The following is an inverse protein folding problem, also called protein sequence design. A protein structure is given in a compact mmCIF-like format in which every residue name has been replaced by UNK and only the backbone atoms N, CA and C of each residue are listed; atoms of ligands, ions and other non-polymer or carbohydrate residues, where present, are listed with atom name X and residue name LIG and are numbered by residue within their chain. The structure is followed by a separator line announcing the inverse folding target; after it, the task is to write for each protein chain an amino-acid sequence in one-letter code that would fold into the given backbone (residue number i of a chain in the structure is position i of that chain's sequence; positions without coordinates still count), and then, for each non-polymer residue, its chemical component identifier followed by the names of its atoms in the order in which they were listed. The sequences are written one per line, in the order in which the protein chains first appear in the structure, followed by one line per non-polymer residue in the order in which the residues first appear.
data_IF_874560982670
#
_entry.id   IF_874560982670
#
_cell.length_a   1.000
_cell.length_b   1.000
_cell.length_c   1.000
_cell.angle_alpha   90.00
_cell.angle_beta   90.00
_cell.angle_gamma   90.00
#
_symmetry.space_group_name_H-M   'P 1'
#
loop_
_entity.id
_entity.type
_entity.pdbx_description
1 polymer ?
#
# COMPACT_ATOMS: atom_id res chain seq x y z
N UNK A 1 -34.58 12.15 -27.24
CA UNK A 1 -33.30 12.36 -27.59
C UNK A 1 -33.08 12.93 -28.79
N UNK A 2 -32.47 13.69 -29.36
CA UNK A 2 -32.79 14.43 -30.43
C UNK A 2 -31.64 13.97 -31.57
N UNK A 3 -31.77 14.07 -32.63
CA UNK A 3 -31.31 13.36 -34.01
C UNK A 3 -29.75 13.76 -33.87
N UNK A 4 -29.84 15.02 -33.46
CA UNK A 4 -28.58 15.65 -33.88
C UNK A 4 -27.10 15.15 -32.70
N UNK A 5 -27.99 14.35 -31.45
CA UNK A 5 -26.87 13.82 -30.59
C UNK A 5 -26.44 12.66 -30.71
N UNK A 6 -27.13 11.66 -31.46
CA UNK A 6 -26.63 10.05 -32.01
C UNK A 6 -25.71 10.19 -33.35
N UNK A 7 -25.30 11.50 -34.19
CA UNK A 7 -24.33 11.64 -34.53
C UNK A 7 -23.16 12.01 -33.70
N UNK A 8 -22.82 12.59 -33.04
CA UNK A 8 -21.82 13.17 -32.40
C UNK A 8 -20.87 11.62 -31.71
N UNK A 9 -22.03 11.04 -31.07
CA UNK A 9 -21.27 9.59 -30.29
C UNK A 9 -20.94 8.75 -31.27
N UNK A 10 -21.42 8.78 -32.11
CA UNK A 10 -21.13 7.40 -33.95
C UNK A 10 -19.53 8.08 -34.27
N UNK A 11 -18.83 9.36 -34.27
CA UNK A 11 -17.86 10.09 -35.02
C UNK A 11 -17.41 9.71 -33.83
N UNK A 12 -17.13 9.81 -32.73
CA UNK A 12 -16.12 9.63 -31.50
C UNK A 12 -16.02 8.17 -31.40
N UNK A 13 -16.61 7.08 -31.43
CA UNK A 13 -16.54 6.10 -31.57
C UNK A 13 -15.74 5.17 -33.03
N UNK A 14 -15.45 5.95 -33.80
CA UNK A 14 -14.66 5.66 -35.12
C UNK A 14 -13.94 6.20 -35.01
N UNK A 15 -13.10 7.30 -34.11
CA UNK A 15 -11.95 7.98 -34.50
C UNK A 15 -10.83 7.45 -32.92
N UNK A 16 -11.42 6.28 -32.01
CA UNK A 16 -11.08 5.34 -30.84
C UNK A 16 -10.42 4.16 -31.82
N UNK A 17 -10.99 3.92 -32.68
CA UNK A 17 -10.81 2.56 -33.47
C UNK A 17 -8.93 2.84 -34.38
N UNK A 18 -9.43 4.13 -35.02
CA UNK A 18 -8.77 4.02 -35.79
C UNK A 18 -6.95 4.23 -35.15
N UNK A 19 -7.34 4.76 -33.86
CA UNK A 19 -6.12 4.87 -33.45
C UNK A 19 -5.43 3.72 -32.42
N UNK A 20 -6.12 2.75 -32.18
CA UNK A 20 -6.02 1.24 -31.82
C UNK A 20 -4.88 0.33 -32.30
N UNK A 21 -5.59 0.74 -34.27
CA UNK A 21 -4.92 -0.10 -34.73
C UNK A 21 -3.39 0.23 -35.70
N UNK A 22 -3.02 1.41 -35.33
CA UNK A 22 -1.63 1.54 -35.66
C UNK A 22 -0.46 1.57 -34.35
N UNK A 23 -1.43 0.88 -33.17
CA UNK A 23 -0.41 0.65 -32.08
C UNK A 23 -0.26 -1.13 -32.03
N UNK A 24 -0.46 -2.00 -33.29
CA UNK A 24 -1.28 -3.33 -32.96
C UNK A 24 0.43 -3.43 -34.07
N UNK A 25 0.95 -3.06 -35.29
CA UNK A 25 1.76 -3.36 -36.43
C UNK A 25 3.55 -2.97 -36.02
N UNK A 26 3.57 -3.09 -34.63
CA UNK A 26 5.24 -2.43 -34.64
C UNK A 26 5.59 -3.40 -33.16
N UNK A 27 5.84 -4.47 -33.57
CA UNK A 27 6.14 -5.61 -32.60
C UNK A 27 6.37 -7.01 -33.38
N UNK A 28 7.31 -7.12 -34.20
CA UNK A 28 7.66 -8.22 -34.84
C UNK A 28 9.10 -9.00 -34.24
N UNK A 29 9.64 -9.63 -33.49
CA UNK A 29 10.64 -10.21 -32.79
C UNK A 29 11.06 -11.09 -34.19
N UNK A 30 11.23 -10.69 -35.28
CA UNK A 30 12.05 -11.87 -35.98
C UNK A 30 13.87 -11.81 -36.44
N UNK A 31 14.62 -12.21 -35.42
CA UNK A 31 16.04 -12.63 -36.07
C UNK A 31 16.91 -12.01 -37.03
N UNK A 32 17.79 -10.78 -36.55
CA UNK A 32 18.84 -10.95 -36.76
C UNK A 32 19.85 -11.50 -36.27
N UNK A 33 20.36 -12.84 -36.78
CA UNK A 33 22.08 -12.99 -36.15
C UNK A 33 22.70 -12.22 -37.07
N UNK A 34 23.22 -11.48 -36.42
CA UNK A 34 25.34 -10.36 -36.72
C UNK A 34 25.81 -12.04 -36.47
N UNK A 35 26.73 -12.45 -37.48
CA UNK A 35 27.61 -13.26 -37.77
C UNK A 35 28.97 -11.79 -37.24
N UNK A 36 29.36 -12.33 -36.09
CA UNK A 36 30.72 -11.36 -35.71
C UNK A 36 31.88 -12.13 -36.76
N UNK A 37 32.92 -11.66 -37.26
CA UNK A 37 34.16 -11.78 -37.71
C UNK A 37 35.26 -11.81 -36.73
N UNK A 38 35.89 -12.83 -36.38
CA UNK A 38 37.23 -12.88 -35.53
C UNK A 38 38.18 -11.50 -35.42
N UNK A 39 37.35 -11.31 -34.17
CA UNK A 39 38.47 -9.61 -34.01
C UNK A 39 39.80 -10.74 -33.59
N UNK A 40 40.70 -10.22 -34.65
CA UNK A 40 42.35 -10.38 -34.22
C UNK A 40 42.34 -9.86 -32.65
N UNK A 41 42.88 -10.73 -31.91
CA UNK A 41 43.35 -10.61 -30.52
C UNK A 41 45.07 -9.67 -30.91
N UNK A 42 44.79 -8.37 -30.90
CA UNK A 42 46.15 -8.03 -30.73
C UNK A 42 46.78 -8.05 -29.58
N UNK A 43 47.47 -9.09 -29.06
CA UNK A 43 48.15 -8.69 -27.75
C UNK A 43 49.01 -7.41 -27.40
N UNK A 44 48.35 -6.53 -25.98
CA UNK A 44 49.14 -5.90 -25.60
C UNK A 44 50.26 -6.00 -25.26
N UNK A 45 51.67 -5.46 -25.86
CA UNK A 45 52.83 -5.19 -25.58
C UNK A 45 53.07 -5.23 -24.05
N UNK A 46 53.87 -5.80 -23.42
CA UNK A 46 54.88 -5.75 -22.03
C UNK A 46 55.24 -4.06 -21.99
N UNK A 47 54.40 -3.42 -20.54
CA UNK A 47 55.30 -2.38 -19.94
C UNK A 47 54.80 -1.06 -19.92
N UNK A 48 53.83 -1.22 -18.74
CA UNK A 48 54.01 -0.23 -17.51
C UNK A 48 53.14 -0.52 -16.44
N UNK A 49 53.47 -1.04 -15.39
CA UNK A 49 53.22 -1.25 -13.78
C UNK A 49 52.74 -0.19 -13.54
N UNK A 50 51.59 0.19 -14.10
CA UNK A 50 50.56 0.94 -13.55
C UNK A 50 49.96 0.41 -12.10
N UNK A 51 50.05 0.40 -10.99
CA UNK A 51 49.35 -0.43 -9.78
C UNK A 51 48.19 0.39 -10.29
N UNK A 52 47.33 0.11 -10.75
CA UNK A 52 45.60 0.51 -10.39
C UNK A 52 45.41 0.23 -9.12
N UNK A 53 45.53 1.03 -8.36
CA UNK A 53 45.11 0.61 -6.84
C UNK A 53 43.44 0.13 -7.50
N UNK A 54 43.02 -0.87 -6.88
CA UNK A 54 41.96 -1.34 -6.78
C UNK A 54 40.96 -0.41 -5.42
N UNK A 55 40.74 1.14 -5.44
CA UNK A 55 40.26 1.74 -4.35
C UNK A 55 39.34 0.58 -4.10
N UNK A 56 38.45 -0.12 -4.10
CA UNK A 56 37.33 -0.83 -3.50
C UNK A 56 37.83 -2.09 -3.07
N UNK A 57 38.88 -2.94 -3.31
CA UNK A 57 39.41 -4.17 -2.53
C UNK A 57 39.43 -3.76 -1.16
N UNK A 58 39.67 -3.27 -0.24
CA UNK A 58 39.97 -2.72 1.35
C UNK A 58 38.12 -2.52 1.51
N UNK A 59 37.64 -2.41 0.95
CA UNK A 59 36.06 -2.15 1.92
C UNK A 59 35.73 -3.65 2.65
N UNK A 60 34.29 -3.46 3.52
CA UNK A 60 33.69 -4.86 3.57
C UNK A 60 32.88 -5.07 2.17
N UNK A 61 32.25 -6.38 2.17
CA UNK A 61 31.95 -6.89 1.09
C UNK A 61 30.49 -5.76 0.38
N UNK A 62 29.81 -5.14 1.32
CA UNK A 62 28.68 -4.33 0.82
C UNK A 62 29.25 -3.15 0.43
N UNK A 63 29.93 -2.50 0.72
CA UNK A 63 30.24 -1.27 0.52
C UNK A 63 31.46 -1.85 -0.95
N UNK A 64 32.24 -3.08 -1.26
CA UNK A 64 33.17 -3.18 -1.97
C UNK A 64 32.36 -3.31 -3.23
N UNK A 65 31.07 -4.22 -3.38
CA UNK A 65 29.58 -4.55 -4.29
C UNK A 65 28.94 -3.05 -4.89
N UNK A 66 29.35 -2.15 -3.81
CA UNK A 66 28.77 -0.89 -4.06
C UNK A 66 30.03 0.14 -4.85
N UNK A 67 31.15 -0.14 -4.20
CA UNK A 67 31.51 0.97 -5.00
C UNK A 67 32.38 0.49 -6.32
N UNK A 68 32.20 -1.08 -6.58
CA UNK A 68 32.13 -1.45 -7.96
C UNK A 68 31.20 -1.10 -8.92
N UNK A 69 29.85 -0.99 -8.57
CA UNK A 69 28.40 -0.67 -8.85
C UNK A 69 28.68 0.71 -9.46
N UNK A 70 28.90 1.60 -8.65
CA UNK A 70 29.21 3.40 -8.70
C UNK A 70 30.79 3.54 -9.58
N UNK A 71 31.28 2.70 -9.79
CA UNK A 71 32.63 2.46 -11.13
C UNK A 71 31.60 2.02 -12.31
N UNK A 72 30.71 2.08 -12.28
CA UNK A 72 30.06 1.71 -13.84
C UNK A 72 30.75 -0.06 -14.10
N UNK A 73 31.27 -0.96 -12.81
CA UNK A 73 31.50 -2.11 -12.90
C UNK A 73 30.58 -3.71 -12.27
N UNK A 74 29.63 -3.64 -12.74
CA UNK A 74 28.30 -4.41 -12.65
C UNK A 74 28.72 -6.03 -12.77
N UNK A 75 29.87 -6.22 -13.73
CA UNK A 75 30.64 -7.29 -13.41
C UNK A 75 31.42 -7.87 -12.19
N UNK A 76 31.79 -7.21 -11.82
CA UNK A 76 32.94 -7.13 -10.37
C UNK A 76 31.89 -6.72 -9.38
N UNK A 77 30.42 -6.12 -9.36
CA UNK A 77 29.85 -6.13 -8.27
C UNK A 77 29.17 -7.89 -8.08
N UNK A 78 29.04 -8.29 -9.12
CA UNK A 78 28.02 -9.18 -9.32
C UNK A 78 29.39 -10.92 -9.04
N UNK A 79 30.36 -10.56 -8.89
CA UNK A 79 31.36 -11.47 -8.40
C UNK A 79 31.44 -11.17 -7.25
N UNK A 80 31.79 -10.09 -6.23
CA UNK A 80 31.49 -9.71 -5.26
C UNK A 80 30.55 -10.80 -4.37
N UNK A 81 29.25 -10.50 -4.92
CA UNK A 81 28.26 -11.17 -4.22
C UNK A 81 28.27 -12.46 -4.25
N UNK A 82 28.88 -13.12 -5.42
CA UNK A 82 29.13 -14.46 -5.94
C UNK A 82 29.97 -15.17 -5.06
N UNK A 83 31.19 -14.45 -4.23
CA UNK A 83 31.91 -15.27 -3.53
C UNK A 83 31.34 -15.43 -2.15
N UNK A 84 30.26 -14.89 -1.80
CA UNK A 84 29.61 -14.67 -0.03
C UNK A 84 29.12 -16.21 -0.18
N UNK A 85 28.66 -16.24 1.58
CA UNK A 85 27.81 -17.31 1.73
C UNK A 85 26.35 -17.42 1.29
N UNK A 86 25.54 -18.24 1.84
CA UNK A 86 24.18 -18.04 1.02
C UNK A 86 23.26 -16.90 1.49
N UNK A 87 23.81 -16.59 2.69
CA UNK A 87 22.86 -15.86 3.16
C UNK A 87 22.97 -13.74 2.89
N UNK A 88 24.54 -14.17 3.13
CA UNK A 88 25.29 -12.66 2.68
C UNK A 88 24.98 -12.42 0.79
N UNK A 89 25.16 -13.27 0.14
CA UNK A 89 25.13 -13.46 -1.42
C UNK A 89 23.74 -12.95 -1.85
N UNK A 90 22.70 -13.60 -1.03
CA UNK A 90 21.72 -13.30 -1.23
C UNK A 90 21.21 -11.77 -0.97
N UNK A 91 21.52 -11.59 0.53
CA UNK A 91 21.39 -9.59 0.52
C UNK A 91 21.91 -8.95 -0.29
N UNK A 92 23.45 -9.16 -0.62
CA UNK A 92 24.07 -8.38 -1.83
C UNK A 92 23.31 -8.81 -3.16
N UNK A 93 23.25 -9.85 -3.46
CA UNK A 93 22.50 -9.61 -5.22
C UNK A 93 21.24 -8.81 -4.70
N UNK A 94 20.10 -8.40 -3.42
CA UNK A 94 18.97 -7.92 -3.67
C UNK A 94 19.13 -6.47 -4.11
N UNK A 95 20.33 -6.15 -3.12
CA UNK A 95 20.32 -4.79 -2.50
C UNK A 95 20.96 -3.94 -4.56
N UNK A 96 22.44 -5.19 -4.96
CA UNK A 96 22.34 -4.90 -6.34
C UNK A 96 21.26 -4.28 -7.28
N UNK A 97 20.43 -5.36 -7.23
CA UNK A 97 19.25 -5.32 -7.94
C UNK A 97 18.25 -4.10 -7.95
N UNK A 98 17.98 -3.49 -6.55
CA UNK A 98 17.39 -2.29 -5.86
C UNK A 98 17.76 -1.27 -6.80
N UNK A 99 19.06 -0.81 -6.40
CA UNK A 99 20.01 0.27 -6.81
C UNK A 99 20.08 0.43 -8.16
N UNK A 100 20.42 -0.91 -8.97
CA UNK A 100 20.15 -0.79 -10.46
C UNK A 100 19.05 -0.46 -10.75
N UNK A 101 18.06 -1.07 -10.96
CA UNK A 101 16.27 -0.37 -11.14
C UNK A 101 16.12 1.00 -10.69
N UNK A 102 16.63 1.33 -9.21
CA UNK A 102 16.53 2.20 -8.90
C UNK A 102 17.22 4.08 -9.45
N UNK A 103 18.04 3.58 -10.21
CA UNK A 103 18.90 4.57 -10.70
C UNK A 103 18.41 4.40 -12.14
N UNK A 104 17.67 3.18 -13.12
CA UNK A 104 17.39 3.22 -14.49
C UNK A 104 16.68 2.28 -14.09
N UNK A 105 14.88 2.53 -14.80
CA UNK A 105 14.51 1.60 -14.79
C UNK A 105 14.61 0.45 -15.84
N UNK A 106 14.89 0.82 -17.09
CA UNK A 106 15.36 0.06 -18.38
C UNK A 106 15.94 -0.97 -17.82
N UNK A 107 16.68 -1.16 -16.61
CA UNK A 107 18.09 -2.26 -16.24
C UNK A 107 16.47 -2.78 -15.35
N UNK A 108 15.51 -3.11 -15.17
CA UNK A 108 14.45 -4.07 -14.73
C UNK A 108 14.91 -5.57 -14.87
N UNK A 109 15.25 -5.71 -16.22
CA UNK A 109 15.33 -7.19 -16.55
C UNK A 109 16.89 -7.58 -15.93
N UNK A 110 17.71 -6.94 -15.81
CA UNK A 110 18.99 -7.09 -15.24
C UNK A 110 18.82 -7.28 -13.59
N UNK A 111 18.21 -6.94 -13.16
CA UNK A 111 17.80 -6.76 -11.69
C UNK A 111 16.60 -8.20 -11.45
N UNK A 112 16.30 -8.54 -12.48
CA UNK A 112 15.36 -9.50 -12.37
C UNK A 112 16.42 -11.11 -12.55
N UNK A 113 17.02 -10.58 -13.39
CA UNK A 113 18.37 -11.49 -13.23
C UNK A 113 18.97 -11.88 -11.93
N UNK A 114 19.30 -10.47 -11.41
CA UNK A 114 19.60 -10.52 -10.29
C UNK A 114 19.23 -11.44 -8.97
N UNK A 115 17.84 -11.00 -8.88
CA UNK A 115 16.70 -11.59 -7.92
C UNK A 115 17.10 -13.27 -8.00
N UNK A 116 16.99 -13.79 -9.42
CA UNK A 116 16.96 -15.58 -10.05
C UNK A 116 18.05 -16.09 -9.39
N UNK A 117 19.05 -15.35 -9.02
CA UNK A 117 20.44 -16.17 -8.59
C UNK A 117 20.57 -16.45 -7.45
N UNK A 118 19.53 -15.97 -6.88
CA UNK A 118 19.29 -16.17 -5.22
C UNK A 118 18.79 -17.87 -5.00
N UNK A 119 19.48 -18.23 -3.82
CA UNK A 119 19.36 -19.86 -3.55
C UNK A 119 17.95 -19.24 -2.90
N UNK A 120 17.97 -18.51 -1.76
CA UNK A 120 16.67 -18.05 -0.70
C UNK A 120 16.53 -16.81 -1.07
N UNK A 121 15.44 -16.44 -0.59
CA UNK A 121 15.29 -14.50 -0.24
C UNK A 121 14.52 -13.94 -1.85
N UNK A 122 14.06 -14.48 -2.68
CA UNK A 122 13.84 -14.38 -4.08
C UNK A 122 12.42 -13.42 -3.99
N UNK A 123 11.51 -13.63 -2.84
CA UNK A 123 10.48 -13.77 -2.56
C UNK A 123 10.78 -12.28 -2.08
N UNK A 124 11.41 -11.68 -1.68
CA UNK A 124 11.84 -10.59 -0.92
C UNK A 124 12.55 -9.54 -2.01
N UNK A 125 13.48 -9.89 -2.88
CA UNK A 125 13.97 -9.31 -3.68
C UNK A 125 12.69 -8.77 -4.90
N UNK A 126 12.41 -9.55 -5.18
CA UNK A 126 10.74 -9.00 -6.58
C UNK A 126 9.81 -8.46 -5.37
N UNK A 127 9.32 -8.33 -3.99
CA UNK A 127 9.15 -7.33 -3.25
C UNK A 127 9.72 -6.18 -3.42
N UNK A 128 10.55 -6.02 -3.08
CA UNK A 128 11.31 -4.96 -3.11
C UNK A 128 12.11 -4.02 -4.31
N UNK A 129 12.09 -5.24 -5.19
CA UNK A 129 11.89 -4.40 -6.56
C UNK A 129 10.29 -3.35 -7.12
N UNK A 130 9.33 -4.46 -6.64
CA UNK A 130 8.00 -4.38 -7.18
C UNK A 130 7.95 -2.80 -6.46
N UNK A 131 8.42 -2.66 -5.45
CA UNK A 131 8.22 -1.57 -4.89
C UNK A 131 8.72 -0.63 -4.77
N UNK A 132 10.00 0.01 -5.52
CA UNK A 132 10.71 0.63 -6.38
C UNK A 132 9.85 0.75 -7.73
N UNK A 133 10.37 0.40 -8.68
CA UNK A 133 9.34 0.32 -9.74
C UNK A 133 7.66 0.49 -10.18
N UNK A 134 6.99 0.70 -8.82
CA UNK A 134 5.92 1.07 -8.96
C UNK A 134 5.55 2.72 -8.52
N UNK A 135 6.88 3.02 -8.34
CA UNK A 135 6.58 4.67 -8.35
C UNK A 135 6.45 5.12 -9.74
N UNK A 136 7.17 4.62 -10.99
CA UNK A 136 7.31 5.15 -12.12
C UNK A 136 6.19 4.54 -12.96
N UNK A 137 6.31 2.77 -12.66
CA UNK A 137 5.71 1.80 -13.84
C UNK A 137 4.59 0.61 -12.65
N UNK A 138 3.61 0.95 -12.82
CA UNK A 138 2.57 -0.28 -12.18
C UNK A 138 2.49 -1.37 -12.61
N UNK A 139 2.55 -1.05 -14.26
CA UNK A 139 2.40 -2.70 -14.82
C UNK A 139 3.09 -3.98 -14.49
N UNK A 140 4.75 -2.94 -14.62
CA UNK A 140 5.79 -3.74 -14.85
C UNK A 140 6.23 -3.85 -13.02
N UNK A 141 5.74 -3.18 -12.13
CA UNK A 141 5.60 -4.09 -10.60
C UNK A 141 4.41 -4.76 -9.99
N UNK A 142 3.11 -4.99 -11.18
CA UNK A 142 2.19 -5.93 -10.99
C UNK A 142 3.12 -6.85 -11.49
N UNK A 143 3.60 -6.96 -12.56
CA UNK A 143 4.44 -8.14 -13.21
C UNK A 143 5.41 -8.94 -12.33
N UNK A 144 6.37 -7.95 -11.53
CA UNK A 144 7.23 -8.61 -10.13
C UNK A 144 6.46 -9.39 -9.18
N UNK A 145 4.99 -8.57 -8.82
CA UNK A 145 4.68 -9.01 -7.80
C UNK A 145 4.00 -10.19 -8.39
N UNK A 146 3.50 -10.91 -10.15
CA UNK A 146 3.27 -12.29 -10.38
C UNK A 146 4.16 -13.14 -10.03
N UNK A 147 5.93 -12.96 -9.82
CA UNK A 147 7.00 -13.87 -10.27
C UNK A 147 6.74 -14.68 -8.16
N UNK A 148 6.05 -13.55 -7.38
CA UNK A 148 6.20 -13.86 -5.76
C UNK A 148 5.26 -14.83 -5.55
N UNK A 149 5.88 -15.95 -4.84
CA UNK A 149 4.82 -16.62 -4.06
C UNK A 149 5.02 -16.67 -2.70
N UNK A 150 3.84 -16.22 -1.60
CA UNK A 150 2.80 -15.71 -1.92
C UNK A 150 3.05 -14.66 -2.44
N UNK A 151 1.63 -14.60 -3.13
CA UNK A 151 1.99 -12.91 -4.08
C UNK A 151 0.85 -11.78 -3.45
N UNK A 152 0.47 -11.42 -2.17
CA UNK A 152 -0.80 -10.86 -2.22
C UNK A 152 0.34 -10.10 -0.89
N UNK A 153 1.41 -10.49 -0.23
CA UNK A 153 2.31 -9.33 0.05
C UNK A 153 3.09 -8.32 -0.70
N UNK A 154 3.47 -8.70 -2.08
CA UNK A 154 3.70 -8.03 -2.88
C UNK A 154 2.88 -6.62 -3.22
N UNK A 155 1.63 -7.02 -3.37
CA UNK A 155 0.53 -6.52 -3.91
C UNK A 155 0.10 -5.41 -2.44
N UNK A 156 0.43 -6.00 -1.39
CA UNK A 156 0.02 -4.94 -0.44
C UNK A 156 1.24 -3.60 0.00
N UNK A 157 2.11 -4.67 -0.31
CA UNK A 157 3.33 -3.45 -0.38
C UNK A 157 3.24 -2.27 -1.40
N UNK A 158 3.16 -3.21 -2.78
CA UNK A 158 2.77 -2.07 -3.63
C UNK A 158 1.68 -1.08 -3.77
N UNK A 159 0.26 -1.61 -3.07
CA UNK A 159 -0.96 -0.97 -3.36
C UNK A 159 -0.20 0.25 -1.85
N UNK A 160 0.07 0.31 -0.96
CA UNK A 160 0.62 1.00 0.19
C UNK A 160 1.30 2.56 -0.56
N UNK A 161 2.12 1.79 -1.32
CA UNK A 161 3.14 2.50 -1.90
C UNK A 161 2.48 3.80 -3.02
N UNK A 162 1.79 3.33 -3.53
CA UNK A 162 0.80 4.32 -4.50
C UNK A 162 -0.20 4.69 -3.57
N UNK A 163 -0.72 4.32 -2.52
CA UNK A 163 -2.36 4.67 -2.32
C UNK A 163 -2.13 6.83 -2.19
N UNK A 164 -1.15 6.78 -2.14
CA UNK A 164 -1.23 8.79 -2.20
C UNK A 164 -1.23 9.07 -3.82
N UNK A 165 -1.14 8.26 -4.49
CA UNK A 165 -1.27 8.67 -6.19
C UNK A 165 -2.62 8.36 -6.55
N UNK A 166 -3.52 8.25 -6.05
CA UNK A 166 -4.72 7.80 -6.37
C UNK A 166 -5.41 6.75 -5.76
N UNK A 167 -6.61 6.97 -5.80
CA UNK A 167 -7.38 5.59 -5.29
C UNK A 167 -7.89 5.06 -6.64
N UNK A 168 -7.76 5.29 -8.46
CA UNK A 168 -8.05 4.18 -8.95
C UNK A 168 -7.11 3.51 -9.45
N UNK A 169 -5.72 3.74 -9.44
CA UNK A 169 -4.89 2.61 -9.51
C UNK A 169 -4.39 2.07 -8.42
N UNK A 170 -4.39 2.10 -6.85
CA UNK A 170 -4.34 1.62 -5.83
C UNK A 170 -5.54 0.29 -5.95
N UNK A 171 -6.41 0.98 -6.47
CA UNK A 171 -7.82 -0.43 -6.41
C UNK A 171 -7.24 -1.46 -8.25
N UNK A 172 -6.73 -0.99 -8.94
CA UNK A 172 -6.11 -1.49 -9.97
C UNK A 172 -5.34 -2.41 -9.71
N UNK A 173 -4.57 -2.65 -9.01
CA UNK A 173 -3.14 -3.46 -7.66
C UNK A 173 -4.14 -4.64 -7.47
N UNK A 174 -4.99 -3.72 -5.80
CA UNK A 174 -5.69 -4.92 -5.02
C UNK A 174 -6.67 -5.50 -5.92
N UNK A 175 -7.07 -5.14 -6.59
CA UNK A 175 -8.37 -6.03 -7.74
C UNK A 175 -7.32 -7.64 -7.82
N UNK A 176 -6.22 -7.81 -7.96
CA UNK A 176 -5.46 -8.66 -8.79
C UNK A 176 -5.55 -9.63 -7.81
N UNK A 177 -5.48 -9.65 -6.51
CA UNK A 177 -5.51 -10.79 -5.08
C UNK A 177 -6.98 -10.84 -4.92
N UNK A 178 -7.97 -10.04 -4.68
CA UNK A 178 -9.12 -10.14 -4.02
C UNK A 178 -8.80 -10.47 -2.84
N UNK A 179 -8.29 -9.52 -2.07
CA UNK A 179 -8.15 -10.13 -0.57
C UNK A 179 -8.32 -8.38 0.40
N UNK A 180 -8.19 -8.96 0.99
CA UNK A 180 -8.66 -7.86 2.07
C UNK A 180 -7.39 -6.84 2.75
N UNK A 181 -6.44 -7.56 2.99
CA UNK A 181 -4.86 -7.37 3.41
C UNK A 181 -4.23 -6.10 2.56
N UNK A 182 -4.59 -6.16 0.76
CA UNK A 182 -4.11 -5.44 0.35
C UNK A 182 -4.95 -4.02 0.89
N UNK A 183 -6.58 -3.78 0.39
CA UNK A 183 -7.21 -2.88 0.10
C UNK A 183 -7.04 -1.75 1.86
N UNK A 184 -7.23 -2.37 2.92
CA UNK A 184 -7.56 -1.95 4.01
C UNK A 184 -6.34 -1.21 4.54
N UNK A 185 -5.19 -1.61 4.70
CA UNK A 185 -3.94 -0.55 5.08
C UNK A 185 -3.73 0.45 3.88
N UNK A 186 -3.85 0.59 2.56
CA UNK A 186 -3.89 1.59 1.53
C UNK A 186 -5.15 2.33 2.18
N UNK A 187 -6.11 2.09 1.91
CA UNK A 187 -7.33 2.91 2.57
C UNK A 187 -7.08 3.48 3.55
N UNK A 188 -6.77 3.30 4.80
CA UNK A 188 -6.42 3.79 6.05
C UNK A 188 -5.20 4.59 5.83
N UNK A 189 -4.20 4.51 4.97
CA UNK A 189 -3.39 5.64 4.29
C UNK A 189 -3.73 6.46 3.73
N UNK A 190 -4.67 6.37 2.43
CA UNK A 190 -5.32 7.69 1.82
C UNK A 190 -5.79 8.49 2.87
N UNK A 191 -6.62 7.92 3.72
CA UNK A 191 -7.82 8.88 3.97
C UNK A 191 -7.13 9.50 4.88
N UNK A 192 -6.06 9.76 5.50
CA UNK A 192 -5.23 11.34 5.68
C UNK A 192 -5.52 12.46 4.47
N UNK A 193 -5.53 12.21 3.32
CA UNK A 193 -5.63 12.91 2.34
C UNK A 193 -6.56 13.00 1.13
N UNK A 194 -7.18 11.74 1.13
CA UNK A 194 -8.23 11.30 0.17
C UNK A 194 -9.53 10.81 0.76
N UNK A 195 -10.56 10.95 1.74
CA UNK A 195 -11.27 10.22 2.76
C UNK A 195 -12.67 10.07 1.80
N UNK A 196 -12.82 9.99 0.39
CA UNK A 196 -13.30 9.74 0.28
C UNK A 196 -13.38 8.54 -1.11
N UNK A 197 -11.21 8.44 -1.99
CA UNK A 197 -11.09 7.60 -2.13
C UNK A 197 -10.63 6.46 -1.10
N UNK A 198 -10.86 6.59 0.09
CA UNK A 198 -10.51 5.58 0.73
C UNK A 198 -12.12 4.91 1.62
N UNK A 199 -13.04 5.64 1.52
CA UNK A 199 -14.25 5.42 1.30
C UNK A 199 -14.61 4.29 -0.01
N UNK A 200 -14.45 4.64 -0.93
CA UNK A 200 -14.59 4.56 -1.89
C UNK A 200 -13.91 2.54 -2.02
N UNK A 201 -12.47 2.71 -1.70
CA UNK A 201 -11.44 1.55 -1.87
C UNK A 201 -12.53 0.49 -0.35
N UNK A 202 -12.75 0.81 0.55
CA UNK A 202 -13.37 -0.08 1.93
C UNK A 202 -14.76 -0.61 1.07
N UNK A 203 -16.08 0.33 0.51
CA UNK A 203 -16.87 -0.41 -0.84
C UNK A 203 -16.21 -1.31 -1.49
N UNK A 204 -15.55 -0.96 -2.58
CA UNK A 204 -14.68 -2.15 -3.42
C UNK A 204 -14.24 -3.16 -2.69
N UNK A 205 -13.90 -3.06 -2.01
CA UNK A 205 -13.25 -4.24 -1.43
C UNK A 205 -14.55 -5.73 -0.71
N UNK A 206 -15.27 -4.59 0.01
CA UNK A 206 -16.48 -5.26 0.55
C UNK A 206 -17.66 -5.96 -0.37
N UNK A 207 -17.21 -5.83 -1.96
CA UNK A 207 -17.69 -6.10 -3.02
C UNK A 207 -16.79 -7.21 -3.39
N UNK A 208 -15.65 -7.20 -3.38
CA UNK A 208 -14.96 -8.33 -4.07
C UNK A 208 -14.53 -9.17 -3.34
N UNK A 209 -14.35 -9.31 -2.20
CA UNK A 209 -14.20 -10.40 -1.28
C UNK A 209 -15.48 -11.06 -0.27
N UNK A 210 -17.26 -10.69 -0.97
CA UNK A 210 -17.74 -11.54 0.02
C UNK A 210 -17.69 -10.55 1.45
N UNK A 211 -18.10 -9.59 1.83
CA UNK A 211 -17.40 -8.97 3.02
C UNK A 211 -16.26 -9.22 3.75
N UNK A 212 -15.52 -9.61 3.32
CA UNK A 212 -13.95 -9.85 4.05
C UNK A 212 -13.21 -8.47 4.71
N UNK A 213 -13.66 -7.45 3.99
CA UNK A 213 -13.31 -6.12 3.83
C UNK A 213 -14.20 -5.31 5.25
N UNK A 214 -15.29 -4.99 5.56
CA UNK A 214 -16.42 -4.88 6.58
C UNK A 214 -15.11 -3.95 7.70
N UNK A 215 -13.85 -4.23 7.91
CA UNK A 215 -12.85 -4.03 9.19
C UNK A 215 -12.37 -2.47 8.31
N UNK A 216 -12.16 -2.66 7.05
CA UNK A 216 -11.45 -1.58 6.40
C UNK A 216 -12.10 -0.41 6.48
N UNK A 217 -13.69 0.15 7.00
CA UNK A 217 -14.34 1.54 7.10
C UNK A 217 -13.90 2.25 8.76
N UNK A 218 -14.06 1.44 9.86
CA UNK A 218 -13.78 1.91 11.22
C UNK A 218 -11.88 2.63 11.30
N UNK A 219 -11.16 1.75 10.48
CA UNK A 219 -9.61 2.11 10.07
C UNK A 219 -9.72 3.01 9.31
N UNK A 220 -10.78 3.26 8.54
CA UNK A 220 -10.46 5.00 7.60
C UNK A 220 -11.48 5.79 8.38
N UNK A 221 -12.51 5.59 9.28
CA UNK A 221 -13.39 6.56 9.89
C UNK A 221 -12.39 6.92 11.08
N UNK A 222 -11.72 5.97 11.84
CA UNK A 222 -10.54 6.28 12.84
C UNK A 222 -10.19 7.73 12.22
N UNK A 223 -9.34 7.43 11.20
CA UNK A 223 -8.20 8.32 10.39
C UNK A 223 -8.89 9.61 10.18
N UNK A 224 -9.77 9.63 9.87
CA UNK A 224 -11.11 10.78 9.33
C UNK A 224 -11.59 11.45 10.63
N UNK A 225 -11.75 11.03 11.37
CA UNK A 225 -12.07 11.88 12.50
C UNK A 225 -11.51 12.61 12.95
N UNK A 226 -10.30 12.66 13.02
CA UNK A 226 -9.30 13.59 13.54
C UNK A 226 -9.59 15.08 12.98
N UNK A 227 -9.82 14.87 11.65
CA UNK A 227 -9.78 16.14 11.34
C UNK A 227 -11.70 16.89 11.07
N UNK A 228 -12.44 15.58 10.79
CA UNK A 228 -13.66 15.56 10.45
C UNK A 228 -14.37 14.31 10.72
N UNK A 229 -14.72 14.77 11.76
CA UNK A 229 -15.74 13.87 12.30
C UNK A 229 -17.08 13.62 12.00
N UNK A 230 -17.35 14.10 11.40
CA UNK A 230 -19.50 14.32 10.36
C UNK A 230 -19.05 13.52 9.63
N UNK A 231 -18.04 13.59 8.64
CA UNK A 231 -17.95 12.67 7.41
C UNK A 231 -16.79 11.22 7.94
N UNK A 232 -16.75 11.04 9.14
CA UNK A 232 -16.19 9.68 9.75
C UNK A 232 -17.59 8.64 10.06
N UNK A 233 -18.53 9.93 10.73
CA UNK A 233 -20.02 9.31 11.14
C UNK A 233 -20.74 8.67 9.72
N UNK A 234 -19.87 9.69 8.44
CA UNK A 234 -21.15 9.14 7.45
C UNK A 234 -20.36 7.97 7.02
N UNK A 235 -18.71 8.23 6.80
CA UNK A 235 -18.23 6.78 6.59
C UNK A 235 -18.64 5.24 7.12
N UNK A 236 -18.65 5.40 8.71
CA UNK A 236 -19.26 4.21 9.45
C UNK A 236 -20.49 3.99 8.94
N UNK A 237 -21.75 4.86 8.57
CA UNK A 237 -23.06 4.56 8.38
C UNK A 237 -22.99 4.16 6.69
N UNK A 238 -22.15 4.22 6.02
CA UNK A 238 -21.71 3.23 4.63
C UNK A 238 -21.30 1.99 5.02
N UNK A 239 -20.33 2.01 6.43
CA UNK A 239 -19.89 0.37 6.40
C UNK A 239 -20.85 -0.19 7.66
N UNK A 240 -22.24 0.17 7.95
CA UNK A 240 -23.41 -0.42 8.60
C UNK A 240 -24.39 -0.94 7.26
N UNK A 241 -24.55 0.21 6.46
CA UNK A 241 -25.28 -0.16 5.29
C UNK A 241 -24.33 -1.38 4.22
N UNK A 242 -23.15 -1.96 4.33
CA UNK A 242 -22.90 -2.32 3.68
C UNK A 242 -22.74 -3.34 4.58
N UNK A 243 -22.64 -3.66 6.16
CA UNK A 243 -22.45 -4.75 6.85
C UNK A 243 -24.10 -5.85 7.15
N UNK A 244 -24.95 -4.97 7.17
CA UNK A 244 -26.26 -5.34 6.93
C UNK A 244 -26.30 -5.96 5.81
N UNK A 245 -26.03 -6.42 4.90
CA UNK A 245 -26.37 -7.32 3.22
C UNK A 245 -25.63 -8.52 4.10
N UNK A 246 -24.81 -8.33 4.84
CA UNK A 246 -23.60 -9.81 5.37
C UNK A 246 -23.98 -10.02 6.93
N UNK A 247 -25.18 -9.15 7.31
CA UNK A 247 -25.47 -10.23 8.46
C UNK A 247 -24.55 -9.39 9.75
N UNK A 248 -23.57 -8.98 9.48
CA UNK A 248 -22.70 -8.52 10.17
C UNK A 248 -22.56 -7.52 11.45
N UNK A 249 -22.27 -7.86 12.49
CA UNK A 249 -22.81 -6.20 13.65
C UNK A 249 -21.94 -5.34 14.00
N UNK A 250 -22.01 -4.27 12.37
CA UNK A 250 -20.41 -3.48 12.30
C UNK A 250 -20.30 -2.48 12.98
N UNK A 251 -21.72 -1.51 12.88
CA UNK A 251 -21.66 -0.21 12.79
C UNK A 251 -21.46 0.33 14.46
N UNK A 252 -21.49 0.28 15.09
CA UNK A 252 -21.63 0.54 16.12
C UNK A 252 -20.00 0.51 16.97
N UNK A 253 -18.91 -0.79 16.18
CA UNK A 253 -17.18 -0.60 16.56
C UNK A 253 -16.86 0.38 15.79
N UNK A 254 -17.45 0.84 14.64
CA UNK A 254 -16.85 1.96 13.81
C UNK A 254 -16.97 3.35 14.47
N UNK A 255 -18.14 3.65 14.89
CA UNK A 255 -18.74 4.65 15.32
C UNK A 255 -17.79 4.98 17.30
N UNK A 256 -17.63 3.89 17.87
CA UNK A 256 -17.06 3.83 18.91
C UNK A 256 -15.39 4.08 18.87
N UNK A 257 -14.96 3.45 17.79
CA UNK A 257 -13.46 3.71 17.32
C UNK A 257 -12.95 4.90 17.05
N UNK A 258 -13.98 5.69 16.05
CA UNK A 258 -13.96 7.06 15.62
C UNK A 258 -13.88 7.98 17.26
N UNK A 259 -14.82 7.87 18.14
CA UNK A 259 -14.92 8.59 18.75
C UNK A 259 -14.04 8.45 19.69
N UNK A 260 -13.09 7.12 19.69
CA UNK A 260 -11.94 7.06 20.68
C UNK A 260 -10.51 7.72 20.23
N UNK A 261 -10.88 7.81 19.45
CA UNK A 261 -9.88 8.50 18.29
C UNK A 261 -9.42 10.28 18.49
N UNK A 262 -10.43 10.62 18.68
CA UNK A 262 -10.80 12.15 18.81
C UNK A 262 -11.00 13.05 20.16
N UNK A 263 -10.85 12.20 20.84
CA UNK A 263 -11.63 11.91 22.27
C UNK A 263 -10.40 12.88 22.96
N UNK A 264 -9.18 13.11 22.78
CA UNK A 264 -8.09 13.99 23.65
C UNK A 264 -7.69 15.11 22.47
N UNK A 265 -8.60 15.33 21.31
CA UNK A 265 -8.28 16.14 20.35
C UNK A 265 -9.52 17.23 20.47
N UNK A 266 -10.86 16.56 20.18
CA UNK A 266 -12.08 16.96 20.32
C UNK A 266 -13.04 16.56 21.35
N UNK A 267 -13.13 16.58 22.05
CA UNK A 267 -13.75 16.24 23.44
C UNK A 267 -15.21 16.28 23.03
N UNK A 268 -15.77 17.42 22.80
CA UNK A 268 -17.60 17.32 22.08
C UNK A 268 -17.95 16.76 20.88
N UNK A 269 -17.11 16.80 20.24
CA UNK A 269 -17.08 15.67 19.11
C UNK A 269 -17.30 14.22 19.24
N UNK A 270 -16.00 13.82 19.78
CA UNK A 270 -16.01 12.43 20.54
C UNK A 270 -17.52 12.14 21.36
N UNK A 271 -18.15 12.93 21.76
CA UNK A 271 -19.43 12.73 22.72
C UNK A 271 -20.69 12.74 22.26
N UNK A 272 -20.64 13.51 20.86
CA UNK A 272 -21.83 13.49 19.66
C UNK A 272 -21.53 12.48 18.68
N UNK A 273 -20.82 11.67 18.71
CA UNK A 273 -20.54 10.51 18.14
C UNK A 273 -21.10 9.54 19.16
N UNK A 274 -20.91 9.19 20.39
CA UNK A 274 -21.35 8.46 20.93
C UNK A 274 -22.78 8.78 21.26
N UNK A 275 -23.13 9.63 20.99
CA UNK A 275 -25.07 10.04 21.57
C UNK A 275 -25.69 9.65 20.33
N UNK A 276 -24.98 9.86 19.21
CA UNK A 276 -25.64 8.59 18.25
C UNK A 276 -26.20 7.46 17.97
N UNK A 277 -25.73 6.85 19.34
CA UNK A 277 -25.68 5.26 19.40
C UNK A 277 -26.86 4.54 20.35
N UNK A 278 -27.06 3.96 20.62
CA UNK A 278 -28.36 3.52 21.45
C UNK A 278 -28.50 2.32 22.21
N UNK A 279 -28.95 2.04 23.67
CA UNK A 279 -28.41 1.50 24.94
C UNK A 279 -27.04 1.22 25.21
N UNK A 280 -26.76 -0.76 25.25
CA UNK A 280 -25.33 -0.96 25.52
C UNK A 280 -24.55 -0.16 24.44
N UNK A 281 -24.78 -0.15 22.94
CA UNK A 281 -23.51 0.58 22.24
C UNK A 281 -23.12 2.15 23.21
N UNK A 282 -24.25 2.63 23.14
CA UNK A 282 -24.10 3.92 23.62
C UNK A 282 -23.34 3.97 25.05
N UNK A 283 -23.73 3.33 25.93
CA UNK A 283 -22.72 3.10 26.78
C UNK A 283 -21.38 2.37 27.08
N UNK A 284 -21.44 1.60 26.35
CA UNK A 284 -20.04 1.22 25.64
C UNK A 284 -18.92 2.31 25.26
N UNK A 285 -19.47 2.98 24.47
CA UNK A 285 -18.59 4.26 23.81
C UNK A 285 -18.27 5.40 24.56
N UNK A 286 -19.56 5.82 25.66
CA UNK A 286 -18.93 6.28 26.53
C UNK A 286 -17.87 5.68 27.72
N UNK A 287 -18.20 4.66 28.39
CA UNK A 287 -16.67 3.99 28.96
C UNK A 287 -15.47 4.16 28.50
N UNK A 288 -15.65 3.84 26.79
CA UNK A 288 -14.34 4.09 26.26
C UNK A 288 -13.35 6.00 25.92
N UNK A 289 -14.45 6.36 26.48
CA UNK A 289 -14.40 7.63 26.34
C UNK A 289 -14.55 8.52 27.42
N UNK A 290 -14.66 7.59 28.72
CA UNK A 290 -14.80 8.36 29.98
C UNK A 290 -13.32 9.54 30.32
N UNK A 291 -13.69 10.10 31.50
CA UNK A 291 -12.20 10.82 31.73
C UNK A 291 -11.57 12.04 30.25
N UNK A 292 -12.98 12.37 29.60
CA UNK A 292 -12.43 13.10 28.11
C UNK A 292 -13.01 14.06 28.44
N UNK A 293 -13.90 14.91 29.14
CA UNK A 293 -15.11 15.94 29.22
C UNK A 293 -14.76 16.72 30.69
N UNK A 294 -14.40 17.48 30.85
CA UNK A 294 -15.08 18.48 32.19
C UNK A 294 -15.96 19.02 32.14
N UNK A 295 -17.10 19.05 31.03
CA UNK A 295 -18.19 19.59 30.57
C UNK A 295 -18.96 18.65 31.98
N UNK A 296 -19.51 19.24 32.73
CA UNK A 296 -20.13 18.47 33.93
C UNK A 296 -21.65 17.86 33.08
N UNK A 297 -22.47 18.31 32.14
CA UNK A 297 -23.85 18.26 31.87
C UNK A 297 -23.44 16.98 30.78
N UNK A 298 -22.52 16.95 29.88
CA UNK A 298 -21.47 15.49 29.11
C UNK A 298 -21.37 14.41 30.33
N UNK A 299 -20.71 14.55 31.58
CA UNK A 299 -20.18 13.45 32.78
C UNK A 299 -21.93 13.48 32.96
N UNK A 300 -22.45 14.05 33.22
CA UNK A 300 -24.10 13.38 33.98
C UNK A 300 -24.91 12.64 32.77
N UNK A 301 -24.78 13.34 31.72
CA UNK A 301 -25.54 12.36 30.55
C UNK A 301 -25.07 10.91 30.21
N UNK A 302 -23.58 10.96 30.36
CA UNK A 302 -22.74 9.70 30.56
C UNK A 302 -23.05 8.50 31.28
N UNK A 303 -22.89 9.39 32.45
CA UNK A 303 -23.19 8.77 34.03
C UNK A 303 -24.93 8.24 33.97
N UNK A 304 -25.58 9.27 33.90
CA UNK A 304 -26.86 8.56 33.73
C UNK A 304 -27.03 7.60 32.27
N UNK A 305 -26.58 7.51 31.21
CA UNK A 305 -26.55 6.43 30.39
C UNK A 305 -25.74 4.60 30.92
N UNK A 306 -24.52 5.12 31.04
CA UNK A 306 -23.39 4.28 32.01
C UNK A 306 -24.42 3.40 33.36
N UNK A 307 -24.76 3.85 33.99
CA UNK A 307 -25.88 2.91 35.05
C UNK A 307 -26.94 2.73 34.68
N UNK A 308 -27.83 3.40 33.65
CA UNK A 308 -28.70 2.60 33.32
C UNK A 308 -28.99 1.41 32.65
N UNK A 309 -27.52 1.17 31.59
CA UNK A 309 -27.44 0.10 30.70
C UNK A 309 -26.80 -0.99 31.29
N UNK A 310 -25.63 -0.18 32.12
CA UNK A 310 -24.96 -1.65 33.27
C UNK A 310 -25.35 -1.88 34.95
N UNK A 311 -26.25 -0.77 35.15
CA UNK A 311 -25.95 -1.08 36.40
C UNK A 311 -25.64 -0.39 37.50
N UNK A 312 -25.04 -0.97 38.58
CA UNK A 312 -23.88 -0.52 39.70
C UNK A 312 -22.68 -1.30 39.51
N UNK A 313 -22.24 -1.43 38.17
CA UNK A 313 -20.79 -1.21 38.22
C UNK A 313 -19.58 -0.87 38.96
N UNK A 314 -19.11 -1.57 39.68
CA UNK A 314 -18.31 -0.70 41.02
C UNK A 314 -17.34 0.37 40.15
N UNK A 315 -16.93 0.28 39.12
CA UNK A 315 -15.79 1.56 38.25
C UNK A 315 -16.55 2.38 37.60
N UNK A 316 -17.91 1.96 36.73
CA UNK A 316 -19.11 3.19 36.36
C UNK A 316 -19.48 3.66 37.63
N UNK A 317 -19.68 3.34 38.91
CA UNK A 317 -20.21 4.14 40.07
C UNK A 317 -19.02 4.89 40.78
N UNK A 318 -17.68 4.57 40.75
CA UNK A 318 -16.93 4.87 41.12
C UNK A 318 -16.25 6.32 40.00
N UNK A 319 -16.52 6.06 39.10
CA UNK A 319 -16.88 7.27 38.23
C UNK A 319 -17.29 8.52 38.09
N UNK A 320 -18.44 8.14 38.36
CA UNK A 320 -19.97 8.89 38.62
C UNK A 320 -19.87 9.80 39.51
N UNK A 321 -19.15 9.11 40.74
CA UNK A 321 -19.21 9.96 41.90
C UNK A 321 -18.16 10.66 41.94
N UNK A 322 -16.96 10.35 41.27
CA UNK A 322 -15.71 11.35 41.22
C UNK A 322 -16.12 12.56 40.67
N UNK A 323 -17.13 12.54 39.82
CA UNK A 323 -17.59 13.88 39.00
C UNK A 323 -19.06 14.48 39.01
N UNK A 324 -19.63 13.80 39.90
CA UNK A 324 -20.83 14.25 40.23
C UNK A 324 -21.28 14.94 42.01
#
# INVERSE_FOLDING_TARGET
MNKKSKMITAVMLLAVSAAGLILINYYNPQQEQEQHEPVELQTPGENSDEQVTDSCKNLTWDERAKCYFYQGNLNKSIEVCSNLNETDRSICFQKIAITLTGENISSLNESVGLCNKMVSGWFNCYTSLASVVVKSDSDAAIFLCNLTSPSWLCYESIAYAIARRGVNETLAVCRKIKDSSCYTPAAVFMAGNDSEGAALMCRECVNDTDGGCLACYPGVAKEVARYDYRKALDICNEGALAAERYSYIFSHMCQIDAAKAIKEINASASFEICRNLTGRNRASCYYKIKGVSNNTAHITEMCDCMIKEYGEDPNIMRYCENYI
#
